data_IF_673488527423
#
_entry.id   IF_673488527423
#
_cell.length_a   1.000
_cell.length_b   1.000
_cell.length_c   1.000
_cell.angle_alpha   90.00
_cell.angle_beta   90.00
_cell.angle_gamma   90.00
#
_symmetry.space_group_name_H-M   'P 1'
#
loop_
_entity.id
_entity.type
_entity.pdbx_description
1 polymer ?
#
# COMPACT_ATOMS: atom_id res chain seq x y z
N UNK A 1 -21.71 37.93 -5.59
CA UNK A 1 -22.18 36.62 -7.04
C UNK A 1 -20.94 35.77 -7.27
N UNK A 2 -20.16 37.10 -7.46
CA UNK A 2 -18.53 36.16 -7.76
C UNK A 2 -18.17 35.60 -7.04
N UNK A 3 -17.81 35.84 -5.57
CA UNK A 3 -17.15 35.21 -4.64
C UNK A 3 -17.84 33.63 -4.12
N UNK A 4 -19.38 33.66 -4.36
CA UNK A 4 -19.65 32.74 -4.26
C UNK A 4 -19.76 31.74 -5.39
N UNK A 5 -19.29 31.88 -6.66
CA UNK A 5 -19.03 31.13 -7.89
C UNK A 5 -17.65 30.38 -7.70
N UNK A 6 -16.95 31.48 -6.73
CA UNK A 6 -15.55 31.33 -6.95
C UNK A 6 -15.58 30.25 -5.94
N UNK A 7 -16.22 30.25 -4.50
CA UNK A 7 -16.09 29.40 -3.58
C UNK A 7 -16.90 27.77 -4.24
N UNK A 8 -17.83 27.75 -4.45
CA UNK A 8 -18.08 26.55 -5.30
C UNK A 8 -17.40 25.94 -6.38
N UNK A 9 -17.03 26.21 -7.20
CA UNK A 9 -15.27 25.81 -7.80
C UNK A 9 -14.50 25.54 -7.16
N UNK A 10 -14.04 26.16 -6.26
CA UNK A 10 -12.96 25.63 -5.17
C UNK A 10 -13.02 24.50 -4.23
N UNK A 11 -14.52 24.61 -3.83
CA UNK A 11 -15.20 23.32 -2.63
C UNK A 11 -15.34 22.18 -3.85
N UNK A 12 -15.70 22.40 -5.03
CA UNK A 12 -15.73 21.01 -6.11
C UNK A 12 -14.26 20.32 -6.65
N UNK A 13 -13.31 21.29 -6.69
CA UNK A 13 -11.85 21.21 -6.94
C UNK A 13 -11.22 20.72 -5.54
N UNK A 14 -11.66 20.48 -4.23
CA UNK A 14 -11.10 20.27 -3.57
C UNK A 14 -10.82 18.53 -2.92
N UNK A 15 -11.42 17.59 -4.00
CA UNK A 15 -10.94 16.39 -3.98
C UNK A 15 -9.72 16.20 -5.31
N UNK A 16 -10.22 16.72 -6.11
CA UNK A 16 -8.54 16.87 -7.00
C UNK A 16 -7.30 17.20 -6.26
N UNK A 17 -7.68 18.36 -6.10
CA UNK A 17 -6.57 19.15 -4.49
C UNK A 17 -5.84 17.81 -3.61
N UNK A 18 -6.61 16.84 -2.86
CA UNK A 18 -6.06 15.97 -2.49
C UNK A 18 -5.41 15.27 -2.85
N UNK A 19 -6.30 14.32 -3.76
CA UNK A 19 -5.77 13.42 -4.55
C UNK A 19 -4.07 13.64 -5.60
N UNK A 20 -4.03 14.65 -6.23
CA UNK A 20 -2.48 15.30 -6.02
C UNK A 20 -1.87 15.20 -5.74
N UNK A 21 -2.04 16.23 -4.58
CA UNK A 21 -1.19 16.13 -3.38
C UNK A 21 -0.57 14.59 -2.22
N UNK A 22 -1.46 13.97 -2.60
CA UNK A 22 -1.87 12.27 -2.31
C UNK A 22 -0.94 11.78 -2.74
N UNK A 23 -1.24 11.96 -4.41
CA UNK A 23 -0.48 10.98 -4.95
C UNK A 23 0.87 11.12 -5.16
N UNK A 24 1.00 12.67 -4.92
CA UNK A 24 2.68 13.19 -5.47
C UNK A 24 3.77 12.39 -4.05
N UNK A 25 2.90 12.40 -2.61
CA UNK A 25 3.35 11.47 -1.61
C UNK A 25 3.51 10.38 -1.70
N UNK A 26 2.01 9.81 -2.05
CA UNK A 26 2.41 8.24 -2.69
C UNK A 26 3.44 8.16 -3.72
N UNK A 27 4.06 8.59 -4.47
CA UNK A 27 4.65 8.27 -5.09
C UNK A 27 6.23 9.01 -4.91
N UNK A 28 6.47 9.55 -4.09
CA UNK A 28 7.83 9.75 -3.43
C UNK A 28 8.08 8.69 -2.44
N UNK A 29 7.16 8.57 -1.41
CA UNK A 29 7.43 8.09 0.36
C UNK A 29 6.04 6.48 0.07
N UNK A 30 5.93 5.72 -0.81
CA UNK A 30 4.22 5.16 -0.69
C UNK A 30 5.09 3.54 -0.36
N UNK A 31 6.61 3.75 -0.55
CA UNK A 31 7.45 2.19 0.07
C UNK A 31 7.36 2.15 1.32
N UNK A 32 7.73 3.39 2.18
CA UNK A 32 7.97 4.00 3.98
C UNK A 32 6.92 3.95 4.20
N UNK A 33 5.08 4.29 3.42
CA UNK A 33 4.13 4.30 4.30
C UNK A 33 3.47 2.84 4.21
N UNK A 34 3.52 2.50 3.12
CA UNK A 34 3.35 0.60 2.70
C UNK A 34 3.94 0.06 3.75
N UNK A 35 4.82 -0.10 4.29
CA UNK A 35 5.89 -0.86 5.74
C UNK A 35 4.98 0.17 6.75
N UNK A 36 4.97 1.29 6.68
CA UNK A 36 4.60 1.96 8.20
C UNK A 36 3.20 0.92 8.64
N UNK A 37 1.95 1.20 7.59
CA UNK A 37 0.69 0.66 7.42
C UNK A 37 0.88 -0.76 7.49
N UNK A 38 1.94 -1.73 7.59
CA UNK A 38 1.81 -2.87 7.41
C UNK A 38 2.25 -3.16 9.21
N UNK A 39 3.14 -2.24 9.65
CA UNK A 39 3.51 -2.19 11.04
C UNK A 39 2.49 -2.00 11.76
N UNK A 40 1.91 -1.13 11.77
CA UNK A 40 0.62 -0.51 11.93
C UNK A 40 -0.62 -1.47 12.14
N UNK A 41 -1.06 -1.86 11.39
CA UNK A 41 -1.68 -3.53 11.04
C UNK A 41 -1.36 -4.42 12.25
N UNK A 42 -0.20 -4.90 11.96
CA UNK A 42 0.37 -6.05 12.59
C UNK A 42 0.70 -5.46 14.24
N UNK A 43 0.93 -4.42 13.87
CA UNK A 43 1.13 -3.84 15.84
C UNK A 43 -0.21 -3.63 16.26
N UNK A 44 -1.43 -3.32 15.67
CA UNK A 44 -2.43 -3.00 16.45
C UNK A 44 -3.19 -4.51 16.60
N UNK A 45 -3.17 -5.52 15.37
CA UNK A 45 -4.12 -6.75 15.86
C UNK A 45 -3.56 -7.64 16.85
N UNK A 46 -2.01 -7.98 16.93
CA UNK A 46 -1.40 -8.45 18.38
C UNK A 46 -1.13 -7.80 19.51
N UNK A 47 -1.50 -6.56 19.54
CA UNK A 47 -1.44 -5.89 20.52
C UNK A 47 -2.59 -5.32 20.92
N UNK A 48 -3.79 -5.75 20.28
CA UNK A 48 -5.30 -5.99 20.98
C UNK A 48 -5.17 -7.32 21.36
N UNK A 49 -5.22 -8.38 20.86
CA UNK A 49 -4.87 -9.61 21.27
C UNK A 49 -4.35 -10.00 22.39
N UNK A 50 -3.04 -9.47 23.06
CA UNK A 50 -2.45 -9.47 23.96
C UNK A 50 -3.05 -8.62 24.77
N UNK A 51 -3.55 -7.59 24.97
CA UNK A 51 -4.13 -6.52 25.32
C UNK A 51 -4.96 -7.30 25.97
N UNK A 52 -6.08 -7.61 24.99
CA UNK A 52 -7.37 -8.75 25.66
C UNK A 52 -6.93 -9.74 26.74
N UNK A 53 -5.73 -10.52 26.32
CA UNK A 53 -5.30 -11.76 27.12
C UNK A 53 -4.84 -11.14 28.69
N UNK A 54 -4.19 -10.36 28.74
CA UNK A 54 -3.54 -9.20 29.90
C UNK A 54 -4.88 -9.00 30.75
N UNK A 55 -6.07 -8.94 30.22
CA UNK A 55 -7.10 -8.29 30.83
C UNK A 55 -8.15 -9.71 31.67
N UNK A 56 -7.51 -10.90 31.09
CA UNK A 56 -8.12 -12.30 31.27
C UNK A 56 -7.28 -12.95 32.68
N UNK A 57 -5.97 -12.53 32.48
CA UNK A 57 -4.98 -13.53 33.22
C UNK A 57 -4.26 -12.60 34.31
N UNK A 58 -4.68 -10.78 34.46
CA UNK A 58 -3.97 -10.35 35.22
C UNK A 58 -4.90 -8.95 35.44
N UNK A 59 -4.75 -8.03 35.94
CA UNK A 59 -5.04 -6.72 36.43
C UNK A 59 -4.61 -5.79 35.34
N UNK A 60 -5.34 -4.13 35.61
CA UNK A 60 -5.35 -3.48 34.49
C UNK A 60 -3.06 -3.16 33.68
N UNK A 61 -2.67 -3.19 34.39
CA UNK A 61 -1.30 -2.70 34.47
C UNK A 61 -0.58 -3.64 33.54
N UNK A 62 -1.36 -5.21 33.85
CA UNK A 62 -0.59 -6.35 32.87
C UNK A 62 -1.18 -6.14 31.60
N UNK A 63 -2.63 -5.79 31.55
CA UNK A 63 -2.84 -5.70 30.40
C UNK A 63 -2.72 -4.14 29.56
N UNK A 64 -2.18 -3.44 29.75
CA UNK A 64 -1.51 -2.19 29.33
C UNK A 64 -0.21 -3.02 28.53
N UNK A 65 0.60 -3.01 29.70
CA UNK A 65 1.77 -3.79 29.18
C UNK A 65 1.99 -4.93 28.48
N UNK A 66 1.22 -5.74 28.19
CA UNK A 66 1.03 -6.55 27.10
C UNK A 66 0.50 -6.54 25.89
N UNK A 67 -0.20 -5.28 25.82
CA UNK A 67 -0.70 -4.85 24.65
C UNK A 67 0.43 -3.56 24.07
N UNK A 68 1.20 -2.90 24.91
CA UNK A 68 2.21 -2.57 24.35
C UNK A 68 3.53 -3.27 23.71
N UNK A 69 3.60 -4.52 24.40
CA UNK A 69 5.02 -5.53 23.71
C UNK A 69 4.24 -6.28 22.58
N UNK A 70 2.46 -6.64 22.64
CA UNK A 70 1.93 -7.02 21.66
C UNK A 70 2.21 -5.95 20.62
N UNK A 71 2.06 -4.88 20.19
CA UNK A 71 1.87 -3.71 19.32
C UNK A 71 3.49 -3.81 18.94
N UNK A 72 4.25 -3.29 19.22
CA UNK A 72 5.46 -3.93 18.91
C UNK A 72 6.24 -4.84 18.39
N UNK A 73 5.81 -6.00 18.96
CA UNK A 73 6.04 -7.19 18.55
C UNK A 73 5.33 -7.57 17.64
N UNK A 74 4.33 -7.72 17.32
CA UNK A 74 3.12 -7.81 16.13
C UNK A 74 3.97 -6.67 15.31
N UNK A 75 3.38 -5.24 14.83
CA UNK A 75 4.64 -4.52 14.29
C UNK A 75 5.55 -4.84 13.35
N UNK A 76 6.79 -5.50 14.32
CA UNK A 76 7.83 -5.95 13.80
C UNK A 76 7.31 -7.44 12.88
N UNK A 77 7.01 -8.17 13.69
CA UNK A 77 5.96 -9.52 12.71
C UNK A 77 5.40 -9.00 11.50
N UNK A 78 4.69 -8.01 11.46
CA UNK A 78 4.66 -7.45 10.02
C UNK A 78 5.12 -7.18 8.85
N UNK A 79 6.49 -6.50 9.33
CA UNK A 79 7.03 -5.71 8.83
C UNK A 79 7.84 -7.03 8.36
N UNK A 80 8.22 -8.42 9.08
CA UNK A 80 9.54 -9.50 8.82
C UNK A 80 8.23 -10.40 7.75
N UNK A 81 7.06 -10.52 7.84
CA UNK A 81 6.25 -11.16 7.10
C UNK A 81 5.73 -10.60 5.56
N UNK A 82 6.04 -9.54 5.35
CA UNK A 82 5.75 -8.57 4.54
C UNK A 82 6.41 -8.91 2.96
N UNK A 83 7.45 -9.21 2.97
CA UNK A 83 7.97 -10.44 2.14
C UNK A 83 7.24 -11.39 1.56
N UNK A 84 6.51 -12.81 2.54
CA UNK A 84 6.31 -13.68 2.50
C UNK A 84 5.10 -13.30 2.01
N UNK A 85 3.89 -12.40 2.41
CA UNK A 85 2.77 -11.72 1.96
C UNK A 85 2.71 -11.15 0.58
N UNK A 86 3.73 -10.70 0.67
CA UNK A 86 3.89 -10.13 -1.20
C UNK A 86 4.47 -11.42 -2.01
N UNK A 87 5.01 -12.53 -2.01
CA UNK A 87 5.59 -13.57 -2.69
C UNK A 87 4.10 -14.55 -2.38
N UNK A 88 3.50 -14.51 -1.52
CA UNK A 88 1.91 -15.56 -1.24
C UNK A 88 1.36 -14.34 -2.60
N UNK A 89 1.14 -13.50 -2.68
CA UNK A 89 0.24 -12.90 -3.52
C UNK A 89 0.61 -12.95 -4.84
N UNK A 90 2.13 -12.99 -5.37
CA UNK A 90 2.68 -12.83 -6.22
C UNK A 90 2.69 -14.35 -7.21
N UNK A 91 2.72 -15.73 -6.00
CA UNK A 91 2.26 -17.06 -6.04
C UNK A 91 0.74 -17.25 -6.88
N UNK A 92 -0.27 -17.22 -5.95
CA UNK A 92 -1.39 -16.93 -6.14
C UNK A 92 -1.66 -16.64 -7.61
N UNK A 93 -1.07 -15.18 -8.05
CA UNK A 93 -1.43 -14.93 -9.27
C UNK A 93 -0.89 -15.69 -10.41
N UNK A 94 0.37 -16.07 -10.09
CA UNK A 94 0.85 -17.24 -11.01
C UNK A 94 0.42 -18.19 -11.45
N UNK A 95 -0.22 -18.62 -9.87
CA UNK A 95 -0.75 -20.03 -9.91
C UNK A 95 -2.12 -20.04 -10.99
N UNK A 96 -2.81 -18.82 -10.41
CA UNK A 96 -4.28 -18.69 -10.79
C UNK A 96 -4.08 -18.32 -12.70
N UNK A 97 -3.00 -17.95 -13.33
CA UNK A 97 -2.83 -17.54 -14.34
C UNK A 97 -2.32 -18.82 -15.15
N UNK A 98 -1.58 -19.59 -14.53
CA UNK A 98 -1.57 -20.92 -15.19
C UNK A 98 -2.17 -22.35 -14.65
N UNK A 99 -3.15 -21.91 -13.85
CA UNK A 99 -4.58 -23.28 -13.87
C UNK A 99 -4.81 -24.33 -15.27
N UNK A 100 -5.26 -23.43 -16.06
CA UNK A 100 -5.40 -24.21 -17.37
C UNK A 100 -4.73 -24.83 -18.09
N UNK A 101 -3.39 -24.55 -17.94
CA UNK A 101 -2.00 -25.35 -18.21
C UNK A 101 -2.08 -26.70 -17.41
N UNK A 102 -2.49 -26.93 -16.10
CA UNK A 102 -2.22 -27.97 -15.10
C UNK A 102 -1.81 -28.07 -14.38
N UNK A 103 -2.26 -28.36 -13.06
CA UNK A 103 -1.98 -28.58 -12.10
C UNK A 103 -0.27 -28.67 -11.09
N UNK A 104 0.38 -29.46 -11.63
CA UNK A 104 1.60 -29.38 -11.83
C UNK A 104 2.36 -28.08 -12.27
N UNK A 105 1.69 -27.78 -13.47
CA UNK A 105 2.71 -26.44 -14.18
C UNK A 105 2.14 -25.22 -13.23
N UNK A 106 0.94 -25.16 -12.51
CA UNK A 106 0.64 -24.05 -11.80
C UNK A 106 0.88 -23.74 -10.57
N UNK A 107 1.43 -25.09 -9.80
CA UNK A 107 2.01 -25.30 -8.03
C UNK A 107 3.27 -24.69 -8.90
N UNK A 108 4.11 -25.39 -9.49
CA UNK A 108 5.74 -24.82 -9.98
C UNK A 108 6.06 -23.25 -10.24
N UNK A 109 4.97 -22.92 -11.11
CA UNK A 109 4.49 -21.44 -11.54
C UNK A 109 4.45 -20.54 -10.14
N UNK A 110 3.48 -21.35 -9.54
CA UNK A 110 3.33 -20.51 -8.07
C UNK A 110 4.05 -20.31 -6.73
N UNK A 111 5.07 -21.48 -6.93
CA UNK A 111 6.21 -21.75 -6.00
C UNK A 111 7.12 -20.84 -6.43
N UNK A 112 7.61 -20.51 -7.56
CA UNK A 112 8.71 -19.71 -8.28
C UNK A 112 8.23 -18.59 -8.05
N UNK A 113 6.77 -17.80 -8.36
CA UNK A 113 6.49 -16.81 -7.76
C UNK A 113 6.00 -16.24 -6.58
N UNK A 114 6.38 -17.40 -5.24
CA UNK A 114 6.52 -16.99 -4.37
C UNK A 114 7.82 -16.83 -3.62
N UNK A 115 8.55 -17.25 -4.34
CA UNK A 115 10.65 -17.68 -4.16
C UNK A 115 10.51 -15.90 -4.79
N UNK A 116 10.20 -15.35 -6.20
CA UNK A 116 10.39 -14.56 -6.59
C UNK A 116 9.57 -13.12 -5.75
N UNK A 117 8.48 -13.05 -5.95
CA UNK A 117 7.84 -12.32 -5.09
C UNK A 117 8.27 -11.97 -3.52
N UNK A 118 8.86 -12.78 -2.79
CA UNK A 118 9.73 -12.78 -1.66
C UNK A 118 10.91 -11.68 -1.22
N UNK A 119 11.83 -12.12 -3.00
CA UNK A 119 13.36 -11.55 -3.01
C UNK A 119 12.48 -10.00 -3.41
N UNK A 120 11.90 -10.23 -4.53
CA UNK A 120 11.83 -9.03 -4.76
C UNK A 120 10.56 -7.74 -4.50
N UNK A 121 10.64 -8.10 -2.87
CA UNK A 121 9.54 -7.46 -2.29
C UNK A 121 9.47 -6.32 -2.15
N UNK A 122 10.55 -5.63 -1.94
CA UNK A 122 11.06 -4.22 -1.88
C UNK A 122 10.47 -3.64 -3.42
N UNK A 123 11.54 -4.13 -4.52
CA UNK A 123 11.06 -3.78 -6.02
C UNK A 123 9.36 -3.58 -6.30
N UNK A 124 8.97 -4.66 -5.71
CA UNK A 124 7.26 -4.96 -6.22
C UNK A 124 6.64 -3.74 -4.99
N UNK A 125 6.72 -3.49 -3.88
CA UNK A 125 6.03 -2.42 -3.45
C UNK A 125 6.60 -1.08 -3.91
N UNK A 126 7.85 -1.12 -4.64
CA UNK A 126 7.73 0.52 -4.80
C UNK A 126 7.30 0.43 -6.48
N UNK A 127 6.96 -0.17 -7.11
CA UNK A 127 6.61 -0.52 -8.57
C UNK A 127 4.99 -0.12 -8.19
N UNK A 128 4.70 -0.63 -7.22
CA UNK A 128 2.52 -1.03 -6.77
C UNK A 128 2.61 0.36 -6.40
N UNK A 129 3.75 1.30 -5.49
CA UNK A 129 3.06 2.65 -4.78
C UNK A 129 3.19 3.70 -5.85
N UNK A 130 4.14 3.59 -6.84
CA UNK A 130 4.30 4.45 -7.35
C UNK A 130 3.73 4.55 -8.83
N UNK A 131 2.98 3.09 -9.37
CA UNK A 131 1.80 2.93 -10.02
C UNK A 131 0.75 3.37 -9.78
N UNK A 132 0.58 3.73 -8.25
CA UNK A 132 -0.90 3.66 -7.19
C UNK A 132 -0.87 5.32 -7.47
N UNK A 133 0.45 5.79 -7.62
CA UNK A 133 0.33 7.23 -7.28
C UNK A 133 0.57 8.09 -8.52
N UNK A 134 0.98 7.72 -9.80
CA UNK A 134 0.80 7.80 -11.07
C UNK A 134 -0.66 8.00 -11.11
N UNK A 135 -1.71 6.95 -11.47
CA UNK A 135 -2.57 6.62 -11.40
C UNK A 135 -3.45 7.88 -10.51
N UNK A 136 -3.72 8.18 -9.34
CA UNK A 136 -4.14 9.37 -8.68
C UNK A 136 -3.60 10.62 -8.98
N UNK A 137 -2.76 10.38 -9.51
CA UNK A 137 -2.34 11.85 -10.33
C UNK A 137 -3.14 11.61 -11.62
N UNK A 138 -3.54 11.36 -12.24
CA UNK A 138 -4.34 11.13 -13.32
C UNK A 138 -5.53 11.33 -13.29
N UNK A 139 -6.08 10.45 -11.96
CA UNK A 139 -7.45 10.89 -11.95
C UNK A 139 -7.35 12.70 -11.15
N UNK A 140 -6.40 13.04 -10.60
CA UNK A 140 -6.57 14.19 -10.00
C UNK A 140 -6.66 15.38 -10.86
N UNK A 141 -5.65 15.16 -12.06
CA UNK A 141 -5.61 15.79 -13.39
C UNK A 141 -6.98 15.81 -14.13
N UNK A 142 -7.89 14.71 -14.52
CA UNK A 142 -9.41 14.48 -14.82
C UNK A 142 -10.32 15.53 -13.71
N UNK A 143 -9.97 15.31 -12.55
CA UNK A 143 -11.01 15.88 -11.34
C UNK A 143 -10.37 17.84 -11.87
N UNK A 144 -9.62 18.05 -12.24
CA UNK A 144 -9.36 19.74 -12.68
C UNK A 144 -9.81 19.49 -14.58
N UNK A 145 -10.61 18.63 -15.03
CA UNK A 145 -10.57 19.22 -16.17
C UNK A 145 -9.71 18.99 -17.14
N UNK A 146 -8.31 18.90 -17.44
CA UNK A 146 -6.94 18.45 -17.88
C UNK A 146 -7.43 17.35 -19.36
N UNK A 147 -7.07 17.64 -20.19
CA UNK A 147 -7.22 16.70 -21.19
C UNK A 147 -6.75 15.43 -21.15
N UNK A 148 -7.56 14.50 -21.25
CA UNK A 148 -7.24 13.05 -21.56
C UNK A 148 -6.11 12.24 -21.43
N UNK A 149 -4.86 12.79 -22.50
CA UNK A 149 -3.90 12.71 -22.76
C UNK A 149 -2.88 13.52 -22.42
N UNK A 150 -2.93 14.52 -21.87
CA UNK A 150 -2.25 15.40 -21.17
C UNK A 150 -1.87 14.65 -19.65
N UNK A 151 -3.08 14.52 -19.33
CA UNK A 151 -3.53 13.43 -17.78
C UNK A 151 -2.79 12.16 -17.78
N UNK A 152 -3.03 11.55 -18.99
CA UNK A 152 -2.23 10.25 -18.61
C UNK A 152 -0.96 10.24 -18.81
N UNK A 153 -0.07 11.34 -19.72
CA UNK A 153 1.20 11.88 -19.97
C UNK A 153 1.71 12.03 -18.41
N UNK A 154 0.81 12.84 -17.82
CA UNK A 154 1.01 13.84 -16.21
C UNK A 154 1.72 12.07 -15.22
N UNK A 155 0.49 11.53 -15.20
CA UNK A 155 0.38 10.16 -14.45
C UNK A 155 1.36 9.32 -14.67
N UNK A 156 2.12 9.07 -16.28
CA UNK A 156 2.97 8.23 -16.11
C UNK A 156 4.56 8.84 -15.80
N UNK A 157 4.36 10.01 -15.94
CA UNK A 157 5.79 11.21 -16.09
C UNK A 157 5.94 10.61 -14.33
N UNK A 158 4.89 10.92 -13.17
CA UNK A 158 4.59 10.89 -11.98
C UNK A 158 4.93 9.60 -11.50
N UNK A 159 4.90 8.53 -12.25
CA UNK A 159 5.05 7.14 -11.94
C UNK A 159 6.31 6.76 -12.45
N UNK A 160 7.22 6.73 -13.21
CA UNK A 160 8.75 7.23 -13.55
C UNK A 160 10.01 7.96 -12.85
N UNK A 161 9.32 8.83 -12.55
CA UNK A 161 9.79 9.73 -11.23
C UNK A 161 9.84 8.80 -10.05
N UNK A 162 8.48 8.34 -9.50
CA UNK A 162 8.39 7.99 -8.01
C UNK A 162 9.11 6.48 -8.36
N UNK A 163 8.70 5.30 -9.51
CA UNK A 163 9.80 4.27 -9.54
C UNK A 163 11.24 4.66 -9.41
N UNK A 164 11.48 5.61 -10.12
CA UNK A 164 13.19 5.78 -9.89
C UNK A 164 13.73 6.37 -8.31
N UNK A 165 12.79 7.43 -7.73
CA UNK A 165 13.03 7.96 -6.19
C UNK A 165 12.61 6.16 -5.54
N UNK A 166 12.05 5.33 -5.58
CA UNK A 166 11.57 4.29 -4.50
C UNK A 166 12.31 3.20 -4.47
N UNK A 167 13.17 3.05 -5.88
CA UNK A 167 14.15 1.88 -5.96
C UNK A 167 15.02 2.12 -6.07
N UNK A 168 16.08 3.43 -5.63
CA UNK A 168 17.05 4.08 -5.04
C UNK A 168 16.94 3.63 -3.60
#
# INVERSE_FOLDING_TARGET
MNFYLSLYRVIGQLPAIVLIIASIVIAIAGKVFAKLLVFLVGGFSLGLILYSLGGTIGGQMVQIILGILGFIVGGVLGLLLLPIAVGLALGFILFSLTLPLGLIISLIAGLIGLIIGALLSNPILAFVTAAVGGYLFYLGLLGFGVDRLLAIAGGFILFIIGLVLQLR
#
